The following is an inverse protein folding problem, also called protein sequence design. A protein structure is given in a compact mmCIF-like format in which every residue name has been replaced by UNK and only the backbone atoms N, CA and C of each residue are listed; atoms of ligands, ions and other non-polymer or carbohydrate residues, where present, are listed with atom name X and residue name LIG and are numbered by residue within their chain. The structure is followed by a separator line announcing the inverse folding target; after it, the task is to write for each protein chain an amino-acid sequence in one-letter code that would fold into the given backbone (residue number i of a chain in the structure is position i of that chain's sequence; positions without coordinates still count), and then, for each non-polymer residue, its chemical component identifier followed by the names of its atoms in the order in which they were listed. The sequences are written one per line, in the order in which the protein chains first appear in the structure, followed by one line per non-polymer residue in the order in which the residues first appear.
data_IF_544176878066
#
_entry.id   IF_544176878066
#
_cell.length_a   1.000
_cell.length_b   1.000
_cell.length_c   1.000
_cell.angle_alpha   90.00
_cell.angle_beta   90.00
_cell.angle_gamma   90.00
#
_symmetry.space_group_name_H-M   'P 1'
#
loop_
_entity.id
_entity.type
_entity.pdbx_description
1 polymer ?
#
# COMPACT_ATOMS: atom_id res chain seq x y z
N UNK A 1 20.46 6.61 -26.42
CA UNK A 1 19.62 5.51 -25.43
C UNK A 1 18.55 4.89 -25.15
N UNK A 2 17.95 3.83 -25.27
CA UNK A 2 16.73 2.86 -25.80
C UNK A 2 15.67 3.39 -24.65
N UNK A 3 14.68 4.06 -25.76
CA UNK A 3 13.81 4.88 -24.91
C UNK A 3 12.51 4.27 -24.68
N UNK A 4 12.04 2.49 -24.68
CA UNK A 4 11.62 1.56 -24.61
C UNK A 4 10.55 2.06 -23.24
N UNK A 5 9.21 2.90 -22.86
CA UNK A 5 8.79 2.69 -21.95
C UNK A 5 8.75 1.44 -20.55
N UNK A 6 8.88 1.80 -19.28
CA UNK A 6 9.68 0.52 -18.19
C UNK A 6 8.30 1.17 -17.56
N UNK A 7 7.89 -0.04 -16.99
CA UNK A 7 6.72 -0.08 -15.43
C UNK A 7 7.26 0.67 -14.40
N UNK A 8 6.90 1.13 -13.86
CA UNK A 8 7.28 2.24 -12.75
C UNK A 8 7.60 1.03 -11.49
N UNK A 9 7.03 -0.21 -11.35
CA UNK A 9 6.83 -1.57 -10.53
C UNK A 9 7.89 -2.46 -10.82
N UNK A 10 8.20 -2.10 -12.23
CA UNK A 10 9.74 -2.88 -12.59
C UNK A 10 11.39 -2.20 -11.92
N UNK A 11 10.96 -0.92 -12.04
CA UNK A 11 12.23 0.07 -11.46
C UNK A 11 12.74 -0.62 -9.68
N UNK A 12 11.59 -1.23 -9.52
CA UNK A 12 12.17 -1.57 -8.20
C UNK A 12 13.20 -2.56 -7.80
N UNK A 13 13.27 -3.46 -8.73
CA UNK A 13 14.18 -4.73 -9.09
C UNK A 13 15.44 -4.24 -9.59
N UNK A 14 15.73 -2.95 -10.27
CA UNK A 14 16.68 -2.80 -11.17
C UNK A 14 17.26 -1.94 -10.20
N UNK A 15 17.09 -0.85 -8.86
CA UNK A 15 17.27 0.45 -8.13
C UNK A 15 16.68 0.56 -7.09
N UNK A 16 15.99 -0.51 -6.31
CA UNK A 16 15.29 -0.40 -4.98
C UNK A 16 13.89 0.96 -5.13
N UNK A 17 13.94 1.18 -3.90
CA UNK A 17 12.79 2.29 -3.55
C UNK A 17 13.25 3.82 -3.74
N UNK A 18 15.10 4.11 -4.16
CA UNK A 18 15.31 5.35 -4.66
C UNK A 18 14.84 5.13 -6.05
N UNK A 19 15.31 4.56 -6.69
CA UNK A 19 14.62 5.03 -8.25
C UNK A 19 13.29 4.54 -8.27
N UNK A 20 12.60 3.86 -7.45
CA UNK A 20 11.29 4.16 -7.73
C UNK A 20 11.09 5.59 -7.43
N UNK A 21 11.41 6.24 -6.24
CA UNK A 21 10.88 7.43 -6.04
C UNK A 21 11.44 8.30 -7.22
N UNK A 22 12.33 8.35 -7.50
CA UNK A 22 12.94 9.79 -7.94
C UNK A 22 11.54 9.78 -9.77
N UNK A 23 11.91 8.08 -9.82
CA UNK A 23 10.84 7.83 -11.66
C UNK A 23 9.01 8.34 -10.85
N UNK A 24 8.54 8.54 -9.61
CA UNK A 24 7.67 9.09 -9.45
C UNK A 24 7.73 10.43 -9.42
N UNK A 25 8.38 11.25 -8.37
CA UNK A 25 9.03 12.41 -8.37
C UNK A 25 8.38 12.94 -10.02
N UNK A 26 9.18 12.45 -10.96
CA UNK A 26 9.32 13.16 -12.54
C UNK A 26 8.33 12.83 -12.53
N UNK A 27 7.19 11.90 -12.66
CA UNK A 27 5.61 12.12 -13.21
C UNK A 27 4.86 12.70 -12.50
N UNK A 28 5.57 13.32 -11.29
CA UNK A 28 4.03 14.69 -10.69
C UNK A 28 4.65 15.53 -10.23
N UNK A 29 6.00 15.66 -11.35
CA UNK A 29 6.41 17.41 -11.27
C UNK A 29 7.04 17.33 -9.73
N UNK A 30 7.52 16.90 -9.00
CA UNK A 30 7.81 16.91 -7.38
C UNK A 30 9.14 17.45 -7.49
N UNK A 31 9.38 19.07 -6.42
CA UNK A 31 11.09 19.09 -6.17
C UNK A 31 11.95 18.36 -6.64
N UNK A 32 13.14 19.04 -6.96
CA UNK A 32 14.37 17.99 -6.84
C UNK A 32 14.65 17.68 -5.38
N UNK A 33 15.09 16.38 -5.16
CA UNK A 33 15.20 15.36 -3.65
C UNK A 33 14.46 14.95 -3.08
N UNK A 34 12.53 15.15 -3.78
CA UNK A 34 11.56 14.66 -3.46
C UNK A 34 10.90 13.50 -3.85
N UNK A 35 10.50 12.32 -3.39
CA UNK A 35 9.88 12.03 -2.05
C UNK A 35 11.56 11.94 -1.12
N UNK A 36 12.04 12.11 -0.40
CA UNK A 36 13.24 12.40 0.58
C UNK A 36 12.87 11.00 1.64
N UNK A 37 11.72 10.62 1.64
CA UNK A 37 11.33 9.53 2.66
C UNK A 37 10.59 8.85 1.90
N UNK A 38 10.64 7.20 1.90
CA UNK A 38 10.09 6.06 2.02
C UNK A 38 9.79 4.99 2.43
N UNK A 39 8.41 4.50 2.36
CA UNK A 39 8.23 2.64 3.52
C UNK A 39 8.01 2.12 2.25
N UNK A 40 8.92 0.71 2.02
CA UNK A 40 8.19 -0.69 1.76
C UNK A 40 8.10 -1.49 2.87
N UNK A 41 6.17 -2.15 2.62
CA UNK A 41 6.00 -3.02 3.46
C UNK A 41 5.60 -4.33 3.03
N UNK A 42 6.49 -5.24 2.96
CA UNK A 42 6.61 -6.55 2.58
C UNK A 42 5.34 -7.54 3.14
N UNK A 43 5.09 -8.06 2.04
CA UNK A 43 3.55 -8.83 2.80
C UNK A 43 3.59 -9.34 4.36
N UNK A 44 4.60 -9.82 4.81
CA UNK A 44 4.87 -10.56 6.10
C UNK A 44 5.15 -9.41 7.06
N UNK A 45 5.31 -8.10 6.96
CA UNK A 45 5.49 -7.18 7.51
C UNK A 45 4.20 -6.94 8.06
N UNK A 46 2.82 -6.76 6.57
CA UNK A 46 1.84 -6.08 6.54
C UNK A 46 0.87 -6.95 7.19
N UNK A 47 1.34 -8.54 6.89
CA UNK A 47 0.16 -9.36 7.87
C UNK A 47 0.53 -9.33 9.67
N UNK A 48 1.62 -9.24 10.06
CA UNK A 48 2.11 -9.51 10.92
C UNK A 48 1.39 -7.83 11.65
N UNK A 49 1.41 -6.72 11.17
CA UNK A 49 1.06 -5.52 11.49
C UNK A 49 -0.57 -5.54 11.97
N UNK A 50 -1.41 -6.14 11.16
CA UNK A 50 -2.72 -6.07 10.99
C UNK A 50 -3.30 -7.07 12.60
N UNK A 51 -2.24 -8.28 12.70
CA UNK A 51 -2.65 -9.36 13.66
C UNK A 51 -1.98 -8.68 14.86
N UNK A 52 -1.21 -7.48 15.01
CA UNK A 52 -0.30 -6.84 16.17
C UNK A 52 -1.49 -6.08 16.22
N UNK A 53 -2.43 -4.82 15.52
CA UNK A 53 -3.59 -4.08 15.54
C UNK A 53 -4.94 -5.43 16.49
N UNK A 54 -4.90 -6.55 16.39
CA UNK A 54 -6.23 -7.64 16.90
C UNK A 54 -7.36 -7.58 15.41
N UNK A 55 -6.66 -7.54 13.96
CA UNK A 55 -7.72 -7.75 13.08
C UNK A 55 -8.01 -6.39 12.50
N UNK A 56 -8.46 -6.39 11.57
CA UNK A 56 -9.32 -4.93 10.58
C UNK A 56 -10.36 -5.45 10.71
N UNK A 57 -11.41 -4.02 10.88
CA UNK A 57 -12.74 -4.29 10.43
C UNK A 57 -12.89 -3.81 9.23
N UNK A 58 -12.93 -4.68 8.01
CA UNK A 58 -13.46 -4.24 6.67
C UNK A 58 -14.46 -4.89 5.72
N UNK A 59 -15.05 -4.44 4.89
CA UNK A 59 -16.46 -4.90 4.39
C UNK A 59 -15.64 -5.25 3.02
N UNK A 60 -15.42 -6.06 2.43
CA UNK A 60 -15.33 -6.61 0.96
C UNK A 60 -16.60 -6.59 0.34
N UNK A 61 -17.02 -6.17 -0.89
CA UNK A 61 -17.67 -5.61 -1.41
C UNK A 61 -18.27 -6.69 -2.17
N UNK A 62 -17.91 -8.03 -2.15
CA UNK A 62 -18.25 -9.47 -2.63
C UNK A 62 -17.51 -10.67 -2.36
N UNK A 63 -18.29 -11.91 -2.35
CA UNK A 63 -17.33 -12.96 -2.04
C UNK A 63 -16.43 -13.09 -3.56
N UNK A 64 -14.84 -13.28 -2.49
CA UNK A 64 -13.51 -13.00 -3.14
C UNK A 64 -13.16 -14.83 -3.38
N UNK A 65 -13.01 -15.50 -4.77
CA UNK A 65 -12.88 -16.65 -4.84
C UNK A 65 -11.74 -16.82 -5.91
N UNK A 66 -10.56 -17.07 -5.05
CA UNK A 66 -9.55 -17.19 -6.37
C UNK A 66 -8.73 -18.15 -6.43
N UNK A 67 -8.16 -19.51 -7.05
CA UNK A 67 -7.05 -20.17 -6.68
C UNK A 67 -5.76 -20.28 -7.68
N UNK A 68 -4.69 -19.99 -7.21
CA UNK A 68 -3.23 -20.39 -8.51
C UNK A 68 -2.60 -22.48 -8.01
N UNK A 69 -3.04 -22.67 -8.73
CA UNK A 69 -2.41 -24.05 -8.04
C UNK A 69 -0.71 -24.00 -8.95
N UNK A 70 -0.44 -22.89 -9.53
CA UNK A 70 1.10 -22.93 -9.93
C UNK A 70 1.84 -22.51 -8.18
N UNK A 71 1.32 -21.59 -7.92
CA UNK A 71 1.71 -20.52 -7.43
C UNK A 71 1.84 -21.21 -5.64
N UNK A 72 0.63 -22.39 -5.80
CA UNK A 72 0.10 -22.81 -4.48
C UNK A 72 -1.00 -21.41 -3.41
N UNK A 73 -1.56 -20.65 -4.00
CA UNK A 73 -1.69 -19.55 -3.77
C UNK A 73 -3.55 -19.24 -3.71
N UNK A 74 -4.23 -19.02 -2.15
CA UNK A 74 -5.77 -19.30 -2.56
C UNK A 74 -6.39 -18.17 -2.04
N UNK A 75 -7.39 -17.61 -2.57
CA UNK A 75 -8.23 -16.30 -2.11
C UNK A 75 -9.23 -17.18 -1.85
N UNK A 76 -10.14 -16.62 -0.39
CA UNK A 76 -10.93 -17.37 0.03
C UNK A 76 -11.85 -16.21 0.91
N UNK A 77 -12.57 -15.14 0.86
CA UNK A 77 -12.96 -13.91 1.52
C UNK A 77 -14.44 -14.61 1.40
N UNK A 78 -15.51 -13.99 2.26
CA UNK A 78 -16.84 -13.80 2.25
C UNK A 78 -16.99 -12.29 1.94
N UNK A 79 -17.89 -12.01 1.62
CA UNK A 79 -18.25 -10.51 1.44
C UNK A 79 -19.21 -9.79 2.34
N UNK A 80 -19.08 -8.62 2.86
CA UNK A 80 -19.54 -8.00 4.05
C UNK A 80 -18.71 -7.46 5.02
N UNK A 81 -19.38 -7.15 6.04
CA UNK A 81 -18.75 -6.69 7.42
C UNK A 81 -17.85 -7.78 8.01
N UNK A 82 -17.10 -7.50 8.25
CA UNK A 82 -15.90 -8.64 9.31
C UNK A 82 -14.67 -8.72 9.78
N UNK A 83 -14.34 -8.73 10.65
CA UNK A 83 -13.12 -8.70 11.41
C UNK A 83 -12.17 -9.49 10.82
N UNK A 84 -10.71 -8.84 9.64
CA UNK A 84 -9.83 -10.07 9.29
C UNK A 84 -8.61 -9.73 9.12
N UNK A 85 -7.92 -11.49 9.31
CA UNK A 85 -6.84 -11.36 10.15
C UNK A 85 -5.65 -10.66 9.09
N UNK A 86 -4.53 -10.64 9.50
CA UNK A 86 -3.66 -10.30 8.53
C UNK A 86 -3.45 -11.23 7.27
N UNK A 87 -3.17 -12.24 7.38
CA UNK A 87 -3.48 -13.66 6.11
C UNK A 87 -5.01 -12.82 5.27
N UNK A 88 -5.86 -12.50 5.66
CA UNK A 88 -7.11 -12.30 5.08
C UNK A 88 -7.40 -11.07 4.12
N UNK A 89 -6.66 -10.12 4.83
CA UNK A 89 -6.46 -8.87 4.55
C UNK A 89 -5.36 -8.34 3.18
N UNK A 90 -4.28 -9.62 3.20
CA UNK A 90 -3.26 -9.54 2.55
C UNK A 90 -4.42 -10.11 1.01
N UNK A 91 -5.14 -11.53 1.37
CA UNK A 91 -6.05 -11.90 -0.12
C UNK A 91 -6.62 -10.87 -0.32
N UNK A 92 -7.65 -9.74 0.50
CA UNK A 92 -8.49 -8.66 0.07
C UNK A 92 -7.49 -7.76 -0.80
N UNK A 93 -6.08 -6.99 -0.73
CA UNK A 93 -5.26 -6.42 -1.36
C UNK A 93 -5.07 -7.43 -2.76
N UNK A 94 -4.75 -8.10 -2.50
CA UNK A 94 -4.31 -9.14 -3.89
C UNK A 94 -5.40 -9.50 -4.62
N UNK A 95 -6.42 -9.51 -4.86
CA UNK A 95 -7.99 -9.85 -5.52
C UNK A 95 -7.76 -9.03 -6.29
N UNK A 96 -7.61 -9.06 -7.42
CA UNK A 96 -7.97 -8.52 -8.72
C UNK A 96 -9.43 -9.04 -9.59
N UNK A 97 -10.52 -8.17 -9.48
CA UNK A 97 -11.75 -8.38 -10.00
C UNK A 97 -11.93 -8.09 -11.27
N UNK A 98 -12.35 -9.39 -11.91
CA UNK A 98 -12.14 -9.43 -13.45
C UNK A 98 -13.03 -8.24 -14.22
N UNK A 99 -14.01 -7.70 -13.79
CA UNK A 99 -14.70 -6.52 -13.98
C UNK A 99 -14.06 -5.44 -13.66
N UNK A 100 -13.45 -4.88 -12.06
CA UNK A 100 -13.15 -3.52 -11.68
C UNK A 100 -11.41 -3.38 -11.72
N UNK A 101 -10.65 -4.74 -11.88
CA UNK A 101 -9.56 -4.64 -12.33
C UNK A 101 -8.24 -4.19 -11.34
N UNK A 102 -7.80 -3.11 -11.37
CA UNK A 102 -6.62 -2.22 -10.74
C UNK A 102 -7.26 -1.31 -9.66
N UNK A 103 -8.59 -0.34 -10.58
CA UNK A 103 -9.37 0.37 -10.13
C UNK A 103 -9.93 -0.03 -8.36
N UNK A 104 -10.75 -1.18 -8.78
CA UNK A 104 -11.47 -2.16 -7.40
C UNK A 104 -9.88 -2.71 -6.79
N UNK A 105 -8.84 -2.93 -6.70
CA UNK A 105 -7.96 -3.10 -6.23
C UNK A 105 -7.45 -1.96 -5.36
N UNK A 106 -7.13 -0.94 -5.56
CA UNK A 106 -6.63 0.75 -5.49
C UNK A 106 -7.78 1.01 -4.13
N UNK A 107 -9.43 0.91 -4.86
CA UNK A 107 -9.92 1.23 -4.02
C UNK A 107 -10.16 0.55 -2.50
N UNK A 108 -9.71 -0.85 -2.37
CA UNK A 108 -9.23 -1.91 -1.32
C UNK A 108 -8.46 -1.51 -0.82
N UNK A 109 -7.12 -0.96 -1.17
CA UNK A 109 -6.17 -0.47 -0.39
C UNK A 109 -6.56 0.62 0.49
N UNK A 110 -7.08 1.42 -0.15
CA UNK A 110 -7.46 3.19 0.41
C UNK A 110 -8.38 2.71 1.70
N UNK A 111 -9.59 2.02 1.75
CA UNK A 111 -10.21 1.58 2.83
C UNK A 111 -9.52 0.41 3.76
N UNK A 112 -8.29 0.21 3.35
CA UNK A 112 -8.13 -0.93 4.17
C UNK A 112 -6.24 -0.26 4.97
N UNK A 113 -6.10 0.72 4.41
CA UNK A 113 -5.52 1.80 5.21
C UNK A 113 -5.96 2.99 6.05
N UNK A 114 -7.19 2.88 5.80
CA UNK A 114 -8.47 4.06 6.41
C UNK A 114 -8.59 3.24 8.06
N UNK A 115 -8.92 2.10 7.42
CA UNK A 115 -9.07 0.98 8.52
C UNK A 115 -8.14 1.21 9.80
N UNK A 116 -7.22 0.44 9.21
CA UNK A 116 -5.76 0.32 9.83
C UNK A 116 -5.34 1.58 10.75
N UNK A 117 -5.56 2.97 10.50
CA UNK A 117 -5.07 3.85 10.72
C UNK A 117 -6.13 4.47 11.84
N UNK A 118 -7.44 4.29 11.51
CA UNK A 118 -8.37 4.56 12.57
C UNK A 118 -8.28 3.48 13.85
N UNK A 119 -8.15 2.38 13.55
CA UNK A 119 -7.68 1.34 14.54
C UNK A 119 -6.30 1.82 15.42
N UNK A 120 -5.65 2.00 14.34
CA UNK A 120 -4.32 2.61 15.17
C UNK A 120 -4.63 4.14 16.32
N UNK A 121 -5.40 4.94 15.76
CA UNK A 121 -6.01 5.93 16.50
C UNK A 121 -7.06 5.31 17.87
N UNK A 122 -7.50 4.33 17.90
CA UNK A 122 -7.57 4.03 19.16
C UNK A 122 -7.10 4.07 20.71
N UNK A 123 -7.19 4.90 21.13
CA UNK A 123 -6.77 4.50 22.95
C UNK A 123 -6.01 4.31 23.40
N UNK A 124 -6.14 2.48 23.08
CA UNK A 124 -5.50 1.18 23.83
C UNK A 124 -4.33 1.03 22.75
N UNK A 125 -4.80 1.41 21.54
CA UNK A 125 -3.55 1.08 20.19
C UNK A 125 -2.43 2.10 20.34
N UNK A 126 -3.07 3.68 20.72
CA UNK A 126 -1.65 4.38 20.48
C UNK A 126 -0.65 3.97 21.65
N UNK A 127 -0.81 3.33 22.92
CA UNK A 127 -0.08 3.63 23.78
C UNK A 127 1.01 2.04 23.04
N UNK A 128 0.72 1.41 22.06
CA UNK A 128 1.17 0.64 21.65
C UNK A 128 2.22 0.78 20.30
N UNK A 129 1.95 1.91 19.95
CA UNK A 129 2.34 2.09 18.95
C UNK A 129 3.74 1.98 18.41
N UNK A 130 4.69 2.56 20.08
CA UNK A 130 5.73 2.77 19.86
C UNK A 130 6.57 0.95 19.92
N UNK A 131 5.93 0.45 20.50
CA UNK A 131 6.35 -0.85 20.78
C UNK A 131 6.13 -1.42 19.31
N UNK A 132 5.00 -1.82 18.71
CA UNK A 132 4.54 -1.43 17.65
C UNK A 132 5.53 -1.40 16.20
N UNK A 133 5.78 0.15 16.67
CA UNK A 133 6.54 0.25 15.08
C UNK A 133 8.41 -0.70 15.37
N UNK A 134 8.99 -0.51 16.65
CA UNK A 134 10.22 -1.22 17.15
C UNK A 134 10.10 -2.52 16.62
N UNK A 135 8.84 -3.38 17.19
CA UNK A 135 8.55 -4.96 16.08
C UNK A 135 9.00 -4.37 14.68
N UNK A 136 8.11 -4.00 14.00
CA UNK A 136 8.23 -3.97 12.74
C UNK A 136 9.39 -3.33 11.80
N UNK A 137 10.50 -2.55 12.34
CA UNK A 137 11.73 -1.92 12.16
C UNK A 137 12.40 -2.74 10.90
N UNK A 138 12.25 -4.11 11.75
CA UNK A 138 13.45 -5.15 11.03
C UNK A 138 12.76 -5.93 9.54
N UNK A 139 11.53 -5.65 9.72
CA UNK A 139 10.68 -6.21 8.59
C UNK A 139 10.69 -5.24 7.23
N UNK A 140 10.71 -3.96 7.50
CA UNK A 140 10.10 -3.19 6.28
C UNK A 140 11.68 -2.69 5.92
N UNK A 141 11.48 -1.61 4.86
CA UNK A 141 12.40 -1.01 4.24
C UNK A 141 12.40 0.07 3.92
N UNK A 142 12.67 0.94 4.81
CA UNK A 142 12.47 2.68 4.99
C UNK A 142 13.82 3.35 5.38
N UNK A 143 13.80 4.61 5.03
CA UNK A 143 14.75 5.50 5.91
C UNK A 143 14.38 6.27 6.70
N UNK A 144 12.87 6.15 7.53
CA UNK A 144 12.17 6.70 7.97
C UNK A 144 13.27 5.94 9.70
N UNK A 145 13.25 7.21 10.63
CA UNK A 145 13.44 7.03 11.82
C UNK A 145 12.36 6.73 12.84
N UNK A 146 12.27 5.78 13.86
CA UNK A 146 11.17 5.36 14.65
C UNK A 146 10.72 6.62 15.11
N UNK A 147 11.06 8.04 15.30
CA UNK A 147 10.65 9.30 15.78
C UNK A 147 9.77 10.03 14.55
N UNK A 148 10.38 9.99 13.63
CA UNK A 148 10.02 10.39 12.04
C UNK A 148 8.54 9.86 11.84
N UNK A 149 8.62 8.45 12.04
CA UNK A 149 7.56 7.60 11.88
C UNK A 149 6.24 8.03 12.92
N UNK A 150 6.21 7.67 14.05
CA UNK A 150 5.46 8.25 15.36
C UNK A 150 4.76 9.33 14.99
N UNK A 151 5.68 10.56 14.36
CA UNK A 151 5.77 11.74 14.19
C UNK A 151 4.64 11.77 13.31
N UNK A 152 4.69 11.52 12.21
CA UNK A 152 4.20 11.38 10.94
C UNK A 152 2.93 10.94 10.89
N UNK A 153 2.58 9.60 11.77
CA UNK A 153 1.50 9.01 12.54
C UNK A 153 0.73 9.97 13.19
N UNK A 154 1.43 10.43 14.15
CA UNK A 154 0.96 11.23 15.37
C UNK A 154 -0.12 12.33 14.37
N UNK A 155 0.52 12.86 13.70
CA UNK A 155 0.14 14.14 12.77
C UNK A 155 -1.14 13.91 12.50
N UNK A 156 -0.89 13.07 11.44
CA UNK A 156 -2.94 12.01 10.56
C UNK A 156 -3.31 11.53 11.62
N UNK A 157 -3.32 10.87 12.89
CA UNK A 157 -4.29 10.66 13.52
C UNK A 157 -4.76 12.02 14.14
N UNK A 158 -4.08 13.17 14.34
CA UNK A 158 -4.08 14.48 14.88
C UNK A 158 -5.56 15.01 13.83
N UNK A 159 -5.17 15.17 12.90
CA UNK A 159 -5.75 15.71 11.64
C UNK A 159 -7.85 15.25 11.99
N UNK A 160 -7.87 14.32 12.63
CA UNK A 160 -8.95 13.83 12.75
C UNK A 160 -10.17 13.60 11.63
N UNK A 161 -9.63 14.43 10.36
CA UNK A 161 -10.40 14.11 8.97
C UNK A 161 -9.99 12.85 8.69
N UNK A 162 -10.85 12.38 7.84
CA UNK A 162 -10.86 11.35 6.71
C UNK A 162 -9.46 12.01 5.55
N UNK A 163 -8.98 10.45 5.13
CA UNK A 163 -7.58 10.74 4.43
C UNK A 163 -8.18 11.06 3.35
N UNK A 164 -7.74 12.15 2.38
CA UNK A 164 -8.38 11.66 1.34
C UNK A 164 -7.18 11.48 0.24
N UNK A 165 -7.41 10.26 -0.74
CA UNK A 165 -7.13 9.86 -1.25
C UNK A 165 -7.28 10.17 -2.95
N UNK A 166 -6.55 10.80 -3.72
CA UNK A 166 -6.70 11.47 -5.16
C UNK A 166 -5.26 10.13 -6.21
N UNK A 167 -6.20 10.10 -7.38
CA UNK A 167 -6.30 9.54 -8.11
C UNK A 167 -5.27 10.64 -9.34
N UNK A 168 -3.72 10.10 -9.35
CA UNK A 168 -2.98 10.85 -10.81
C UNK A 168 -3.69 10.59 -11.73
N UNK A 169 -3.98 11.34 -12.52
CA UNK A 169 -3.96 11.35 -13.76
C UNK A 169 -3.03 10.99 -14.81
N UNK A 170 -2.17 9.96 -14.37
CA UNK A 170 -1.36 9.57 -15.49
C UNK A 170 -1.66 9.06 -16.73
N UNK A 171 -0.84 10.00 -17.39
CA UNK A 171 -0.93 9.88 -19.16
C UNK A 171 -1.39 7.96 -19.37
N UNK A 172 -2.51 8.09 -20.31
CA UNK A 172 -2.83 6.39 -20.63
C UNK A 172 -1.08 5.62 -21.06
N UNK A 173 -0.89 4.68 -20.79
CA UNK A 173 0.35 4.36 -20.88
C UNK A 173 0.07 4.31 -22.62
N UNK A 174 1.88 4.34 -23.17
CA UNK A 174 1.77 4.34 -24.90
C UNK A 174 1.82 3.08 -25.33
N UNK A 175 1.24 2.73 -26.26
CA UNK A 175 1.15 1.87 -26.41
C UNK A 175 2.39 1.29 -27.42
N UNK A 176 2.17 0.24 -27.30
CA UNK A 176 4.03 -0.20 -28.49
C UNK A 176 3.29 0.19 -29.65
N UNK A 177 4.57 1.37 -30.46
CA UNK A 177 4.71 1.92 -31.33
C UNK A 177 3.85 3.32 -31.47
N UNK A 178 3.55 3.74 -30.61
CA UNK A 178 3.55 5.33 -30.51
C UNK A 178 4.79 5.53 -29.83
N UNK A 179 5.03 6.42 -31.37
CA UNK A 179 6.35 7.38 -30.98
C UNK A 179 6.66 8.54 -30.23
N UNK A 180 6.92 8.59 -29.04
CA UNK A 180 7.13 9.73 -28.17
C UNK A 180 7.68 10.87 -29.30
N UNK A 181 6.54 11.62 -29.87
CA UNK A 181 7.09 12.99 -30.62
C UNK A 181 7.51 14.37 -29.29
N UNK A 182 8.21 14.31 -29.79
CA UNK A 182 8.88 15.49 -28.46
C UNK A 182 7.95 16.84 -28.77
#
# INVERSE_FOLDING_TARGET
GDKTPVALGSLYRRGGPALVAGAAADLVDLPKGQPDRYLVLPRGALRQLVDDLGRLELAPDRTMRYEDKTLKYRISLEGGLQQLSGAQVEQLLRFRDPERGEEGRRERQEVAIESALRQMGQHQQLQQLPDLLRQLQDQVDTNLTQSEALSLLAAVLQQGAPIQFHSLALKPPIKPGDRLRQ
#
